data_IF_153882271224
#
_entry.id   IF_153882271224
#
_cell.length_a   1.000
_cell.length_b   1.000
_cell.length_c   1.000
_cell.angle_alpha   90.00
_cell.angle_beta   90.00
_cell.angle_gamma   90.00
#
_symmetry.space_group_name_H-M   'P 1'
#
loop_
_entity.id
_entity.type
_entity.pdbx_description
1 polymer ?
#
# COMPACT_ATOMS: atom_id res chain seq x y z
N UNK A 1 -8.81 -11.23 -15.97
CA UNK A 1 -8.84 -10.43 -14.40
C UNK A 1 -7.94 -10.88 -13.46
N UNK A 2 -7.60 -10.36 -12.40
CA UNK A 2 -6.93 -11.07 -11.21
C UNK A 2 -8.00 -11.43 -10.26
N UNK A 3 -7.40 -12.36 -9.70
CA UNK A 3 -7.76 -13.48 -8.80
C UNK A 3 -8.05 -13.09 -7.94
N UNK A 4 -9.47 -12.89 -6.45
CA UNK A 4 -9.12 -12.21 -5.29
C UNK A 4 -10.10 -13.92 -4.48
N UNK A 5 -9.38 -14.35 -3.25
CA UNK A 5 -9.54 -15.16 -2.59
C UNK A 5 -9.58 -14.60 -0.99
N UNK A 6 -10.41 -15.22 -0.30
CA UNK A 6 -10.31 -14.53 1.15
C UNK A 6 -11.00 -16.23 1.78
N UNK A 7 -10.54 -16.79 2.57
CA UNK A 7 -10.86 -17.78 3.60
C UNK A 7 -9.81 -17.68 5.15
N UNK A 8 -11.17 -17.73 5.83
CA UNK A 8 -11.53 -17.03 7.25
C UNK A 8 -11.75 -18.73 8.06
N UNK A 9 -10.47 -18.98 8.93
CA UNK A 9 -10.47 -19.92 10.11
C UNK A 9 -10.20 -19.69 11.28
N UNK A 10 -11.34 -20.20 12.39
CA UNK A 10 -11.88 -19.97 14.21
C UNK A 10 -10.48 -21.17 14.83
N UNK A 11 -10.05 -20.35 15.62
CA UNK A 11 -9.07 -20.86 16.52
C UNK A 11 -9.33 -20.61 18.05
N UNK A 12 -9.90 -21.78 19.10
CA UNK A 12 -10.04 -21.53 20.16
C UNK A 12 -8.65 -21.67 21.00
N UNK A 13 -8.51 -20.66 21.84
CA UNK A 13 -7.40 -20.31 22.55
C UNK A 13 -7.84 -20.90 24.06
N UNK A 14 -7.16 -22.27 24.28
CA UNK A 14 -7.18 -22.76 25.20
C UNK A 14 -6.07 -22.49 26.13
N UNK A 15 -6.91 -21.76 27.28
CA UNK A 15 -5.59 -20.40 28.25
C UNK A 15 -5.70 -21.54 29.68
N UNK A 16 -5.45 -23.04 29.43
CA UNK A 16 -5.44 -23.63 29.98
C UNK A 16 -5.80 -23.57 31.78
N UNK A 17 -7.16 -22.49 31.82
CA UNK A 17 -8.03 -22.14 33.03
C UNK A 17 -8.65 -23.12 33.35
N UNK A 18 -8.49 -23.43 35.25
CA UNK A 18 -9.38 -24.81 35.41
C UNK A 18 -10.94 -24.62 35.60
N UNK A 19 -11.39 -25.97 35.49
CA UNK A 19 -13.10 -26.13 34.98
C UNK A 19 -14.00 -25.14 36.16
N UNK A 20 -13.74 -24.44 37.03
CA UNK A 20 -14.69 -23.85 37.86
C UNK A 20 -15.17 -22.30 37.43
N UNK A 21 -15.22 -22.07 36.56
CA UNK A 21 -15.37 -20.72 35.57
C UNK A 21 -16.34 -20.70 33.91
N UNK A 22 -17.33 -19.91 34.13
CA UNK A 22 -18.57 -20.44 32.47
C UNK A 22 -17.83 -19.28 31.81
N UNK A 23 -16.29 -19.47 31.84
CA UNK A 23 -15.85 -18.24 30.49
C UNK A 23 -15.42 -19.01 29.71
N UNK A 24 -15.92 -18.55 28.02
CA UNK A 24 -15.81 -18.85 27.11
C UNK A 24 -14.60 -18.70 26.56
N UNK A 25 -14.20 -19.83 26.14
CA UNK A 25 -12.43 -19.77 25.99
C UNK A 25 -12.56 -18.03 24.60
N UNK A 26 -11.16 -17.70 24.61
CA UNK A 26 -11.34 -16.32 23.94
C UNK A 26 -10.96 -17.08 22.58
N UNK A 27 -11.61 -16.84 21.05
CA UNK A 27 -11.56 -17.01 20.04
C UNK A 27 -10.32 -16.19 18.90
N UNK A 28 -9.91 -16.61 18.04
CA UNK A 28 -8.95 -15.98 17.04
C UNK A 28 -9.70 -16.18 15.98
N UNK A 29 -9.76 -15.27 14.95
CA UNK A 29 -10.42 -15.68 13.76
C UNK A 29 -9.51 -14.76 12.70
N UNK A 30 -8.59 -16.30 11.91
CA UNK A 30 -7.88 -16.00 10.91
C UNK A 30 -7.83 -15.75 9.73
N UNK A 31 -7.79 -14.20 9.25
CA UNK A 31 -8.78 -13.88 7.75
C UNK A 31 -7.34 -14.38 6.85
N UNK A 32 -7.05 -15.25 5.77
CA UNK A 32 -6.39 -14.93 4.83
C UNK A 32 -6.32 -14.68 3.41
N UNK A 33 -6.03 -13.40 2.93
CA UNK A 33 -6.72 -12.57 1.54
C UNK A 33 -5.28 -13.27 0.76
N UNK A 34 -6.16 -13.60 -0.16
CA UNK A 34 -5.09 -13.32 -1.41
C UNK A 34 -5.29 -12.85 -3.16
N UNK A 35 -4.50 -11.96 -3.57
CA UNK A 35 -4.76 -11.49 -4.23
C UNK A 35 -3.68 -11.78 -5.04
N UNK A 36 -4.13 -12.66 -6.55
CA UNK A 36 -3.28 -12.70 -7.60
C UNK A 36 -3.80 -11.75 -8.82
N UNK A 37 -2.37 -11.31 -9.60
CA UNK A 37 -2.78 -11.39 -10.78
C UNK A 37 -3.32 -9.88 -11.09
N UNK A 38 -3.52 -9.24 -10.30
CA UNK A 38 -4.40 -7.69 -10.43
C UNK A 38 -3.07 -6.65 -10.83
N UNK A 39 -4.13 -6.05 -11.79
CA UNK A 39 -3.27 -4.73 -12.54
C UNK A 39 -4.29 -3.59 -12.61
N UNK A 40 -3.73 -2.43 -12.37
CA UNK A 40 -4.41 -0.84 -12.27
C UNK A 40 -4.55 -0.40 -14.02
N UNK A 41 -5.37 -0.46 -14.36
CA UNK A 41 -5.28 0.32 -15.31
C UNK A 41 -6.01 1.33 -16.17
N UNK A 42 -5.63 2.13 -16.43
CA UNK A 42 -6.27 3.39 -17.32
C UNK A 42 -7.29 3.13 -18.27
N UNK A 43 -8.72 3.90 -18.10
CA UNK A 43 -9.89 3.69 -18.79
C UNK A 43 -9.96 5.40 -19.23
N UNK A 44 -10.53 5.48 -20.78
CA UNK A 44 -10.85 6.45 -21.21
C UNK A 44 -12.05 6.32 -21.96
N UNK A 45 -13.07 7.18 -21.45
CA UNK A 45 -14.48 7.25 -22.40
C UNK A 45 -14.35 7.84 -23.66
N UNK A 46 -14.82 7.36 -24.76
CA UNK A 46 -14.41 8.28 -25.71
C UNK A 46 -16.11 8.96 -25.95
N UNK A 47 -15.84 9.99 -26.74
CA UNK A 47 -17.25 11.00 -27.21
C UNK A 47 -18.05 9.62 -27.79
N UNK A 48 -17.98 8.31 -28.03
CA UNK A 48 -18.81 7.89 -28.88
C UNK A 48 -19.49 6.78 -27.48
N UNK A 49 -19.25 6.69 -25.69
CA UNK A 49 -19.46 6.58 -25.16
C UNK A 49 -19.12 5.14 -25.23
N UNK A 50 -18.14 4.74 -25.76
CA UNK A 50 -17.14 3.75 -25.61
C UNK A 50 -15.91 3.40 -24.52
N UNK A 51 -15.29 2.43 -23.97
CA UNK A 51 -14.84 2.81 -22.73
C UNK A 51 -13.37 2.23 -23.29
N UNK A 52 -12.25 2.86 -23.37
CA UNK A 52 -11.28 2.12 -24.32
C UNK A 52 -9.88 1.87 -22.98
N UNK A 53 -9.35 0.89 -22.36
CA UNK A 53 -8.44 0.47 -21.95
C UNK A 53 -6.99 1.51 -22.29
N UNK A 54 -6.54 1.64 -21.51
CA UNK A 54 -5.04 2.31 -21.71
C UNK A 54 -3.82 1.09 -21.12
N UNK A 55 -2.65 1.34 -21.64
CA UNK A 55 -1.36 0.53 -20.68
C UNK A 55 -2.02 0.62 -19.14
N UNK A 56 -0.88 -0.38 -18.70
CA UNK A 56 -1.72 -0.75 -16.78
C UNK A 56 -0.44 0.73 -16.04
N UNK A 57 -1.23 1.41 -14.96
CA UNK A 57 -0.82 2.24 -14.35
C UNK A 57 0.56 0.92 -13.40
N UNK A 58 -0.41 -0.27 -13.18
CA UNK A 58 0.37 -1.13 -12.21
C UNK A 58 0.33 -2.63 -12.72
N UNK A 59 1.89 -3.36 -13.62
CA UNK A 59 2.15 -4.37 -14.03
C UNK A 59 1.23 -5.53 -12.90
N UNK A 60 0.84 -6.39 -13.25
CA UNK A 60 0.27 -7.23 -12.48
C UNK A 60 0.81 -7.63 -11.23
N UNK A 61 0.94 -7.42 -10.20
CA UNK A 61 0.93 -8.28 -8.87
C UNK A 61 0.28 -9.16 -8.05
N UNK A 62 0.63 -9.55 -7.27
CA UNK A 62 -0.02 -10.58 -6.28
C UNK A 62 0.77 -10.23 -4.70
N UNK A 63 -0.47 -10.30 -3.99
CA UNK A 63 -0.25 -9.82 -2.76
C UNK A 63 -1.15 -11.01 -2.06
N UNK A 64 -0.21 -11.31 -0.50
CA UNK A 64 -1.40 -12.03 0.47
C UNK A 64 -0.98 -11.36 1.67
N UNK A 65 -2.15 -12.03 2.34
CA UNK A 65 -2.64 -10.93 3.70
C UNK A 65 -2.90 -11.71 4.60
N UNK A 66 -2.62 -12.64 5.98
CA UNK A 66 -2.75 -13.36 6.88
C UNK A 66 -3.12 -12.16 8.29
N UNK A 67 -4.87 -11.72 8.34
CA UNK A 67 -5.09 -11.05 9.18
C UNK A 67 -5.30 -12.31 10.50
N UNK A 68 -4.89 -11.82 11.61
CA UNK A 68 -5.64 -12.60 13.06
C UNK A 68 -6.03 -11.06 13.98
N UNK A 69 -7.08 -11.59 13.98
CA UNK A 69 -8.36 -11.01 15.06
C UNK A 69 -8.74 -11.64 16.53
N UNK A 70 -8.67 -11.33 17.51
CA UNK A 70 -9.50 -11.81 18.96
C UNK A 70 -11.07 -11.57 18.49
N UNK A 71 -11.78 -12.67 19.05
CA UNK A 71 -13.45 -12.05 18.21
C UNK A 71 -13.89 -12.84 19.84
N UNK A 72 -14.89 -12.26 20.32
CA UNK A 72 -16.02 -12.53 21.85
C UNK A 72 -15.63 -11.88 22.89
N UNK A 73 -14.86 -10.59 22.66
CA UNK A 73 -14.62 -9.88 24.21
C UNK A 73 -15.40 -9.47 25.28
N UNK A 74 -16.55 -9.90 24.87
CA UNK A 74 -17.52 -9.19 25.82
C UNK A 74 -17.45 -9.83 27.47
N UNK A 75 -17.15 -11.15 27.28
CA UNK A 75 -16.66 -11.85 28.89
C UNK A 75 -15.07 -11.55 29.28
N UNK A 76 -14.47 -10.43 28.63
CA UNK A 76 -13.02 -10.58 29.08
C UNK A 76 -13.18 -9.22 29.65
N UNK A 77 -14.16 -8.41 30.15
CA UNK A 77 -14.22 -6.68 30.50
C UNK A 77 -14.37 -7.12 31.81
N UNK A 78 -14.06 -7.88 32.83
CA UNK A 78 -13.51 -8.53 34.13
C UNK A 78 -12.01 -8.15 34.60
N UNK A 79 -11.13 -8.60 33.09
CA UNK A 79 -10.10 -8.68 33.50
C UNK A 79 -8.84 -6.97 33.55
N UNK A 80 -8.59 -6.59 34.31
CA UNK A 80 -8.05 -5.38 34.28
C UNK A 80 -6.46 -5.11 33.79
N UNK A 81 -6.38 -5.71 32.37
CA UNK A 81 -5.34 -5.87 31.34
C UNK A 81 -5.82 -5.51 30.12
N UNK A 82 -6.36 -4.51 29.86
CA UNK A 82 -7.43 -3.60 28.55
C UNK A 82 -6.56 -3.37 27.34
N UNK A 83 -4.86 -3.56 27.19
CA UNK A 83 -4.14 -3.36 26.29
C UNK A 83 -3.73 -4.11 25.24
N UNK A 84 -4.26 -5.61 25.24
CA UNK A 84 -4.33 -6.74 24.04
C UNK A 84 -5.79 -6.78 23.57
N UNK A 85 -6.36 -6.00 23.87
CA UNK A 85 -7.75 -6.21 23.50
C UNK A 85 -8.37 -5.79 22.01
N UNK A 86 -7.34 -4.85 21.91
CA UNK A 86 -7.37 -4.29 20.20
C UNK A 86 -6.16 -4.85 18.88
N UNK A 87 -5.68 -6.50 19.50
CA UNK A 87 -4.56 -7.19 18.82
C UNK A 87 -5.23 -7.32 17.46
N UNK A 88 -5.57 -6.72 16.18
CA UNK A 88 -5.30 -7.15 14.70
C UNK A 88 -3.41 -7.28 14.52
N UNK A 89 -3.53 -8.09 14.39
CA UNK A 89 -1.93 -8.94 13.84
C UNK A 89 -2.43 -9.03 12.24
N UNK A 90 -1.38 -8.66 11.39
CA UNK A 90 -1.60 -8.66 9.70
C UNK A 90 -0.01 -8.54 9.34
N UNK A 91 0.22 -10.09 9.00
CA UNK A 91 1.68 -10.50 7.82
C UNK A 91 1.00 -10.22 6.27
N UNK A 92 1.87 -9.37 5.88
CA UNK A 92 1.39 -8.99 4.31
C UNK A 92 2.81 -9.37 3.57
N UNK A 93 2.49 -9.63 2.67
CA UNK A 93 3.78 -10.37 1.50
C UNK A 93 3.05 -9.92 0.15
N UNK A 94 3.81 -9.11 -0.56
CA UNK A 94 3.76 -8.41 -1.57
C UNK A 94 4.75 -8.46 -3.05
N UNK A 95 4.31 -8.81 -3.74
CA UNK A 95 5.33 -9.37 -5.45
C UNK A 95 5.87 -7.52 -5.46
N UNK A 96 7.15 -7.80 -6.39
CA UNK A 96 7.70 -6.10 -6.80
C UNK A 96 6.43 -5.62 -7.52
N UNK A 97 6.26 -4.50 -7.04
CA UNK A 97 5.33 -3.22 -7.47
C UNK A 97 6.24 -2.54 -8.63
N UNK A 98 5.95 -2.66 -9.89
CA UNK A 98 6.35 -2.24 -11.40
C UNK A 98 5.06 -1.26 -11.59
N UNK A 99 5.49 -0.01 -11.43
CA UNK A 99 4.54 1.24 -12.24
C UNK A 99 5.31 2.02 -13.60
N UNK A 100 4.15 2.24 -14.13
CA UNK A 100 4.37 2.91 -15.16
C UNK A 100 3.72 4.30 -15.01
N UNK A 101 4.21 5.09 -14.81
CA UNK A 101 3.64 6.68 -14.34
C UNK A 101 4.34 6.98 -15.83
N UNK A 102 3.15 7.89 -16.22
CA UNK A 102 3.03 8.88 -17.45
C UNK A 102 2.93 9.76 -16.77
N UNK A 103 3.97 10.93 -17.87
CA UNK A 103 3.64 12.63 -16.94
C UNK A 103 2.67 13.15 -16.54
N UNK A 104 1.11 12.51 -17.44
CA UNK A 104 0.12 12.99 -16.99
C UNK A 104 -0.48 12.69 -15.31
N UNK A 105 -0.49 11.57 -15.30
CA UNK A 105 -0.45 10.84 -13.88
C UNK A 105 0.49 11.24 -12.93
N UNK A 106 2.21 11.39 -13.09
CA UNK A 106 2.87 12.13 -11.99
C UNK A 106 2.25 13.32 -11.65
N UNK A 107 1.80 14.08 -13.12
CA UNK A 107 1.49 15.55 -12.62
C UNK A 107 0.14 15.43 -11.76
N UNK A 108 -1.31 14.61 -12.05
CA UNK A 108 -2.06 14.35 -10.91
C UNK A 108 -1.37 14.17 -9.61
N UNK A 109 -1.05 12.96 -9.57
CA UNK A 109 -0.26 12.60 -8.01
C UNK A 109 0.31 13.92 -7.52
N UNK A 110 1.20 14.43 -8.06
CA UNK A 110 1.59 15.92 -7.46
C UNK A 110 0.86 16.96 -7.49
N UNK A 111 -0.17 16.73 -7.73
CA UNK A 111 -1.36 17.99 -7.62
C UNK A 111 -2.21 17.70 -6.45
N UNK A 112 -2.72 16.13 -6.09
CA UNK A 112 -3.36 15.76 -5.30
C UNK A 112 -2.21 15.52 -4.28
N UNK A 113 -1.29 15.55 -3.86
CA UNK A 113 0.05 15.32 -2.76
C UNK A 113 0.03 17.20 -2.41
N UNK A 114 -0.09 17.68 -2.93
CA UNK A 114 -0.28 19.29 -2.99
C UNK A 114 -1.13 20.24 -2.87
N UNK A 115 -2.46 19.73 -2.90
CA UNK A 115 -3.64 19.87 -2.10
C UNK A 115 -4.16 19.21 -0.98
N UNK A 116 -3.76 18.36 -0.90
CA UNK A 116 -3.80 17.51 0.73
C UNK A 116 -2.72 18.04 1.72
N UNK A 117 -1.47 18.71 1.15
CA UNK A 117 -0.72 19.16 2.07
C UNK A 117 -1.08 20.48 2.51
N UNK A 118 -1.58 21.36 1.83
CA UNK A 118 -1.99 22.52 1.95
C UNK A 118 -3.15 22.53 2.82
N UNK A 119 -4.34 21.39 3.17
CA UNK A 119 -5.09 21.37 3.99
C UNK A 119 -5.08 20.78 5.55
N UNK A 120 -3.59 20.57 5.57
CA UNK A 120 -3.11 19.86 6.84
C UNK A 120 -2.58 21.19 7.18
N UNK A 121 -2.51 21.70 8.78
CA UNK A 121 -2.22 22.44 9.57
C UNK A 121 -0.99 21.43 10.00
N UNK A 122 -0.28 20.99 9.47
CA UNK A 122 0.88 20.14 10.01
C UNK A 122 1.87 20.46 11.39
N UNK A 123 1.78 19.99 12.33
CA UNK A 123 2.77 20.50 13.53
C UNK A 123 4.46 20.37 13.50
N UNK A 124 5.37 20.99 12.30
CA UNK A 124 6.20 20.50 12.07
C UNK A 124 5.78 19.95 10.40
N UNK A 125 6.74 21.28 10.02
CA UNK A 125 6.97 20.92 8.12
C UNK A 125 7.89 20.50 8.02
N UNK A 126 7.28 19.25 7.30
CA UNK A 126 8.23 18.28 6.59
C UNK A 126 8.11 18.57 5.21
N UNK A 127 8.62 19.47 4.87
CA UNK A 127 9.24 20.03 3.42
C UNK A 127 10.12 19.00 3.12
N UNK A 128 9.37 18.06 1.92
CA UNK A 128 10.70 17.22 1.43
C UNK A 128 11.34 18.39 1.23
N UNK A 129 12.71 18.29 1.41
CA UNK A 129 13.86 18.27 0.69
C UNK A 129 14.21 17.67 -0.26
N UNK A 130 13.88 17.93 -1.36
CA UNK A 130 14.82 17.30 -2.32
C UNK A 130 16.08 17.59 -2.39
N UNK A 131 17.03 16.46 -2.57
CA UNK A 131 18.04 16.76 -2.41
C UNK A 131 18.89 17.82 -2.95
N UNK A 132 19.55 19.02 -2.37
CA UNK A 132 19.93 20.08 -2.99
C UNK A 132 20.86 19.93 -3.97
N UNK A 133 20.65 19.69 -5.35
CA UNK A 133 21.28 19.90 -6.36
C UNK A 133 22.32 21.01 -6.33
N UNK A 134 23.61 21.30 -5.94
CA UNK A 134 24.26 22.56 -6.18
C UNK A 134 23.78 22.77 -7.72
N UNK A 135 23.74 23.81 -8.22
CA UNK A 135 23.10 24.64 -9.09
C UNK A 135 24.41 23.70 -10.55
N UNK A 136 23.66 22.93 -11.19
CA UNK A 136 24.79 22.05 -12.04
C UNK A 136 25.29 23.70 -13.20
N UNK A 137 26.58 24.10 -13.16
CA UNK A 137 27.46 24.81 -13.93
C UNK A 137 26.78 23.94 -15.22
N UNK A 138 26.96 25.22 -16.33
CA UNK A 138 26.46 25.06 -17.44
C UNK A 138 27.18 24.29 -18.03
N UNK A 139 28.40 23.68 -18.29
CA UNK A 139 29.14 22.66 -18.49
C UNK A 139 28.51 20.76 -18.69
N UNK A 140 27.77 21.05 -16.66
CA UNK A 140 26.38 19.79 -16.83
C UNK A 140 25.23 19.83 -17.67
N UNK A 141 24.97 20.84 -17.98
CA UNK A 141 23.81 21.32 -18.71
C UNK A 141 24.22 20.50 -20.25
N UNK A 142 25.07 21.18 -20.46
CA UNK A 142 25.51 20.69 -22.43
C UNK A 142 25.64 19.47 -22.24
N UNK A 143 26.59 18.92 -21.05
CA UNK A 143 26.75 17.46 -20.90
C UNK A 143 25.12 16.39 -21.07
N UNK A 144 24.48 16.50 -20.12
CA UNK A 144 23.11 16.25 -20.05
C UNK A 144 22.04 16.51 -21.36
N UNK A 145 22.10 17.74 -22.14
CA UNK A 145 21.24 17.88 -23.16
C UNK A 145 22.47 17.02 -24.60
N UNK A 146 23.30 16.61 -24.01
CA UNK A 146 24.14 16.18 -25.61
C UNK A 146 23.97 14.44 -25.08
N UNK A 147 23.44 14.12 -24.26
CA UNK A 147 23.16 12.54 -23.77
C UNK A 147 21.73 12.32 -23.62
N UNK A 148 21.20 13.33 -23.36
CA UNK A 148 19.49 13.26 -23.58
C UNK A 148 19.33 13.27 -25.19
N UNK A 149 19.92 14.12 -26.14
CA UNK A 149 19.77 13.91 -27.63
C UNK A 149 20.42 12.55 -28.32
N UNK A 150 21.08 12.11 -27.56
CA UNK A 150 21.13 10.33 -27.95
C UNK A 150 20.56 9.51 -28.10
N UNK A 151 19.04 9.21 -27.35
CA UNK A 151 17.91 8.78 -28.23
C UNK A 151 17.62 7.01 -27.37
N UNK A 152 17.84 7.15 -26.22
CA UNK A 152 17.46 5.95 -25.81
C UNK A 152 16.55 6.26 -24.48
N UNK A 153 15.17 5.85 -24.47
CA UNK A 153 14.44 6.18 -22.99
C UNK A 153 14.87 5.85 -21.89
N UNK A 154 15.36 6.85 -21.26
CA UNK A 154 15.98 7.02 -19.89
C UNK A 154 14.23 6.54 -18.72
N UNK A 155 15.19 5.21 -18.68
CA UNK A 155 14.24 4.69 -17.32
C UNK A 155 14.76 4.51 -16.08
N UNK A 156 13.96 5.75 -15.41
CA UNK A 156 14.49 6.03 -13.79
C UNK A 156 13.66 4.81 -13.10
N UNK A 157 14.64 3.66 -12.84
CA UNK A 157 14.32 3.25 -11.46
C UNK A 157 14.88 3.32 -10.35
N UNK A 158 14.25 3.95 -9.11
CA UNK A 158 14.03 4.35 -8.21
C UNK A 158 13.36 2.55 -7.35
N UNK A 159 14.27 2.74 -6.21
CA UNK A 159 14.40 1.47 -5.34
C UNK A 159 13.57 2.15 -3.46
N UNK A 160 12.71 2.40 -3.38
CA UNK A 160 12.51 2.22 -2.08
C UNK A 160 12.08 0.83 -1.10
N UNK A 161 12.89 0.74 -0.15
CA UNK A 161 12.80 -0.20 0.92
C UNK A 161 12.11 0.11 1.65
N UNK A 162 10.94 0.02 2.28
CA UNK A 162 10.43 -0.05 3.73
C UNK A 162 10.83 -1.31 4.85
N UNK A 163 11.24 -0.83 5.24
CA UNK A 163 11.64 -1.77 6.50
C UNK A 163 10.81 -1.90 7.87
#
# INVERSE_FOLDING_TARGET
MGDLTIENFFKQVNTGQDVSSPGQAPVIDNILVKLVNVTLSRAVMTLAGTLEVQEPIIEPISARCDLKRAVGYTQLAGCTSNRELLALEADVLLDSVLLNIGQKDLATILAVWSDNLSEANYIGSIVPSSPVETAPTDVSVKKLQAFLAQGEAIRKEAVLRCV
#
